data_IF_828974721826
#
_entry.id   IF_828974721826
#
_cell.length_a   1.000
_cell.length_b   1.000
_cell.length_c   1.000
_cell.angle_alpha   90.00
_cell.angle_beta   90.00
_cell.angle_gamma   90.00
#
_symmetry.space_group_name_H-M   'P 1'
#
loop_
_entity.id
_entity.type
_entity.pdbx_description
1 polymer ?
#
# COMPACT_ATOMS: atom_id res chain seq x y z
N UNK A 1 5.51 2.58 16.55
CA UNK A 1 5.85 0.33 16.76
C UNK A 1 4.61 0.26 16.97
N UNK A 2 3.19 0.65 17.11
CA UNK A 2 1.68 0.49 17.56
C UNK A 2 0.56 0.38 16.57
N UNK A 3 1.10 1.87 15.73
CA UNK A 3 -0.20 1.69 14.75
C UNK A 3 -0.72 0.82 13.91
N UNK A 4 0.26 0.29 12.92
CA UNK A 4 -0.06 -0.75 12.00
C UNK A 4 -0.39 -2.44 12.78
N UNK A 5 -0.48 -2.19 13.69
CA UNK A 5 -1.26 -3.54 14.67
C UNK A 5 -2.61 -3.09 14.98
N UNK A 6 -3.16 -2.12 15.03
CA UNK A 6 -4.35 -1.63 15.47
C UNK A 6 -5.34 -1.34 15.19
N UNK A 7 -4.75 -1.94 13.40
CA UNK A 7 -5.68 -1.60 11.89
C UNK A 7 -5.01 -2.11 10.99
N UNK A 8 -5.47 -3.19 11.01
CA UNK A 8 -5.36 -4.32 10.26
C UNK A 8 -5.78 -4.06 8.88
N UNK A 9 -5.46 -3.54 7.95
CA UNK A 9 -5.83 -3.64 6.20
C UNK A 9 -4.93 -4.46 5.22
N UNK A 10 -5.60 -5.10 4.42
CA UNK A 10 -5.35 -5.96 3.27
C UNK A 10 -3.86 -5.01 2.45
N UNK A 11 -3.01 -5.90 2.11
CA UNK A 11 -1.82 -4.82 1.49
C UNK A 11 -2.61 -4.10 0.42
N UNK A 12 -3.50 -4.61 -0.49
CA UNK A 12 -4.28 -3.92 -1.23
C UNK A 12 -4.94 -2.68 -1.68
N UNK A 13 -5.46 -2.77 0.12
CA UNK A 13 -6.10 -1.63 0.32
C UNK A 13 -5.29 -0.88 1.34
N UNK A 14 -4.20 -0.63 1.53
CA UNK A 14 -2.94 0.37 2.02
C UNK A 14 -2.75 0.96 0.76
N UNK A 15 -1.84 0.08 -0.42
CA UNK A 15 -2.30 0.46 -1.93
C UNK A 15 -2.70 1.69 -2.65
N UNK A 16 -4.10 1.21 -2.12
CA UNK A 16 -5.24 1.69 -2.73
C UNK A 16 -5.31 3.21 -2.11
N UNK A 17 -5.22 3.07 -0.74
CA UNK A 17 -5.47 4.25 0.17
C UNK A 17 -4.47 5.81 -0.48
N UNK A 18 -3.21 4.98 -0.73
CA UNK A 18 -2.14 5.84 -1.04
C UNK A 18 -2.64 6.71 -2.76
N UNK A 19 -2.43 5.16 -3.08
CA UNK A 19 -2.99 5.96 -5.04
C UNK A 19 -4.10 7.05 -4.97
N UNK A 20 -5.31 6.74 -4.50
CA UNK A 20 -6.05 7.81 -3.71
C UNK A 20 -5.79 9.01 -3.85
N UNK A 21 -4.86 9.44 -2.72
CA UNK A 21 -4.07 10.40 -2.58
C UNK A 21 -3.35 11.27 -3.45
N UNK A 22 -2.13 10.45 -4.38
CA UNK A 22 -1.56 10.54 -5.33
C UNK A 22 -2.68 11.29 -6.66
N UNK A 23 -3.48 10.58 -6.53
CA UNK A 23 -4.54 11.16 -8.16
C UNK A 23 -4.97 12.52 -8.03
N UNK A 24 -5.56 12.38 -6.59
CA UNK A 24 -5.78 13.68 -6.20
C UNK A 24 -4.76 15.28 -6.43
N UNK A 25 -3.24 14.72 -6.50
CA UNK A 25 -2.26 16.00 -6.57
C UNK A 25 -1.92 16.16 -8.05
N UNK A 26 -2.46 17.08 -8.63
CA UNK A 26 -2.61 17.57 -9.95
C UNK A 26 -1.03 17.72 -10.74
N UNK A 27 0.03 17.82 -10.17
CA UNK A 27 1.22 18.16 -10.36
C UNK A 27 1.96 16.46 -10.41
N UNK A 28 1.48 15.51 -9.76
CA UNK A 28 2.26 14.00 -9.53
C UNK A 28 1.99 13.80 -11.13
N UNK A 29 2.81 13.24 -12.02
CA UNK A 29 2.56 12.87 -13.55
C UNK A 29 3.25 11.45 -13.28
N UNK A 30 3.23 11.00 -12.53
CA UNK A 30 3.80 9.46 -12.19
C UNK A 30 4.37 9.20 -10.72
N UNK A 31 3.71 7.84 -10.46
CA UNK A 31 3.99 7.32 -9.31
C UNK A 31 4.01 5.95 -9.71
N UNK A 32 4.61 5.16 -8.45
CA UNK A 32 4.78 4.05 -8.23
C UNK A 32 4.80 3.50 -6.76
N UNK A 33 3.51 2.86 -6.57
CA UNK A 33 3.20 2.65 -5.10
C UNK A 33 3.30 0.96 -4.43
N UNK A 34 4.52 0.80 -3.56
CA UNK A 34 4.57 -0.46 -3.19
C UNK A 34 4.21 -0.88 -1.87
N UNK A 35 4.00 -2.22 -1.59
CA UNK A 35 3.38 -2.71 -0.17
C UNK A 35 3.72 -4.04 -0.12
N UNK A 36 5.13 -4.26 1.26
CA UNK A 36 4.88 -6.00 1.75
C UNK A 36 4.53 -5.80 2.80
N UNK A 37 4.03 -7.19 3.39
CA UNK A 37 3.31 -7.29 4.49
C UNK A 37 4.07 -8.99 4.97
N UNK A 38 5.35 -8.62 6.29
CA UNK A 38 5.34 -9.99 6.77
C UNK A 38 4.05 -10.61 7.49
N UNK A 39 3.43 -11.70 7.11
CA UNK A 39 2.64 -12.54 7.51
C UNK A 39 3.29 -13.12 8.98
N UNK A 40 2.03 -13.01 9.69
CA UNK A 40 2.67 -13.90 10.73
C UNK A 40 1.89 -15.07 11.02
N UNK A 41 1.07 -15.28 10.42
CA UNK A 41 0.28 -16.46 10.14
C UNK A 41 0.88 -17.42 8.75
N UNK A 42 1.26 -16.85 8.02
CA UNK A 42 1.71 -17.89 7.02
C UNK A 42 2.93 -17.40 6.64
N UNK A 43 3.88 -18.81 5.75
CA UNK A 43 5.45 -18.95 5.49
C UNK A 43 5.49 -17.88 4.39
N UNK A 44 5.08 -16.86 4.06
CA UNK A 44 5.10 -16.20 2.58
C UNK A 44 4.91 -14.31 2.82
N UNK A 45 5.03 -13.71 2.28
CA UNK A 45 5.30 -12.48 2.48
C UNK A 45 3.95 -11.72 1.41
N UNK A 46 2.68 -11.02 1.67
CA UNK A 46 1.96 -10.24 0.85
C UNK A 46 2.36 -9.44 0.42
N UNK A 47 2.35 -9.23 -1.08
CA UNK A 47 3.12 -8.02 -1.85
C UNK A 47 1.75 -7.48 -2.93
N UNK A 48 1.73 -5.88 -2.65
CA UNK A 48 0.69 -4.92 -3.57
C UNK A 48 1.72 -4.01 -4.36
N UNK A 49 1.19 -4.02 -5.72
CA UNK A 49 2.15 -2.68 -5.85
C UNK A 49 1.14 -2.00 -7.56
N UNK A 50 0.70 -0.92 -7.71
CA UNK A 50 -0.03 0.09 -8.32
C UNK A 50 1.28 0.88 -9.03
N UNK A 51 1.41 1.06 -10.54
CA UNK A 51 1.85 1.86 -10.97
C UNK A 51 0.94 3.17 -12.08
N UNK A 52 1.05 3.86 -12.16
CA UNK A 52 0.76 4.70 -13.21
C UNK A 52 1.51 6.00 -13.63
N UNK A 53 1.72 6.14 -15.09
CA UNK A 53 2.41 7.08 -16.04
C UNK A 53 1.16 7.84 -16.72
#
# INVERSE_FOLDING_TARGET
TERAFENPVFVEDLVRNIVLRLKAHEHITWYRVEAENFESIHNHNAYACIEKS
#
